data_IF_229870696480
#
_entry.id   IF_229870696480
#
_cell.length_a   1.000
_cell.length_b   1.000
_cell.length_c   1.000
_cell.angle_alpha   90.00
_cell.angle_beta   90.00
_cell.angle_gamma   90.00
#
_symmetry.space_group_name_H-M   'P 1'
#
loop_
_entity.id
_entity.type
_entity.pdbx_description
1 polymer ?
#
# COMPACT_ATOMS: atom_id res chain seq x y z
N UNK A 1 -28.29 -6.89 15.54
CA UNK A 1 -27.89 -5.90 14.16
C UNK A 1 -26.63 -6.18 13.72
N UNK A 2 -26.47 -6.61 12.40
CA UNK A 2 -25.33 -6.68 12.00
C UNK A 2 -24.89 -5.69 11.02
N UNK A 3 -24.99 -4.98 11.14
CA UNK A 3 -24.86 -3.43 10.67
C UNK A 3 -25.15 -2.62 11.36
N UNK A 4 -24.07 -1.50 11.32
CA UNK A 4 -24.47 0.13 12.49
C UNK A 4 -23.37 0.69 11.50
N UNK A 5 -23.97 2.06 11.01
CA UNK A 5 -23.66 2.82 10.79
C UNK A 5 -23.84 4.40 11.87
N UNK A 6 -22.75 4.37 12.38
CA UNK A 6 -23.05 6.53 12.83
C UNK A 6 -22.17 7.55 12.24
N UNK A 7 -23.25 8.32 11.79
CA UNK A 7 -22.85 8.75 11.36
C UNK A 7 -22.85 10.78 12.08
N UNK A 8 -22.26 11.82 11.72
CA UNK A 8 -22.30 13.04 12.88
C UNK A 8 -21.98 12.51 13.60
N UNK A 9 -20.92 12.06 14.26
CA UNK A 9 -20.16 12.00 15.54
C UNK A 9 -19.18 12.74 16.15
N UNK A 10 -19.77 14.44 15.27
CA UNK A 10 -19.71 15.52 16.25
C UNK A 10 -20.87 15.63 17.09
N UNK A 11 -21.62 14.89 16.82
CA UNK A 11 -22.74 15.23 17.87
C UNK A 11 -22.62 14.35 18.97
N UNK A 12 -21.69 13.26 19.01
CA UNK A 12 -21.26 12.47 20.11
C UNK A 12 -19.75 12.83 21.12
N UNK A 13 -19.44 14.22 20.58
CA UNK A 13 -18.78 14.79 21.52
C UNK A 13 -18.98 15.19 22.65
N UNK A 14 -20.22 15.44 22.70
CA UNK A 14 -20.92 16.40 23.89
C UNK A 14 -21.20 15.07 25.30
N UNK A 15 -21.66 14.30 24.61
CA UNK A 15 -22.09 12.73 25.54
C UNK A 15 -21.65 11.98 25.96
N UNK A 16 -21.30 12.25 27.30
CA UNK A 16 -20.86 11.10 28.18
C UNK A 16 -21.74 9.63 28.31
N UNK A 17 -21.00 9.41 27.19
CA UNK A 17 -21.86 7.19 27.05
C UNK A 17 -20.94 6.46 26.97
N UNK A 18 -20.93 5.17 27.78
CA UNK A 18 -20.17 4.49 28.03
C UNK A 18 -20.26 3.66 26.62
N UNK A 19 -19.35 2.47 26.85
CA UNK A 19 -19.12 1.95 25.16
C UNK A 19 -19.98 0.70 24.41
N UNK A 20 -20.86 1.67 24.26
CA UNK A 20 -22.55 1.12 24.01
C UNK A 20 -21.99 0.00 22.64
N UNK A 21 -20.63 -0.17 22.03
CA UNK A 21 -20.51 -0.72 20.61
C UNK A 21 -19.79 -2.59 21.18
N UNK A 22 -19.76 -2.45 22.35
CA UNK A 22 -18.77 -3.69 22.57
C UNK A 22 -19.56 -4.71 23.09
N UNK A 23 -20.80 -4.41 23.15
CA UNK A 23 -22.28 -5.61 23.75
C UNK A 23 -22.99 -5.44 22.29
N UNK A 24 -22.16 -5.08 21.53
CA UNK A 24 -23.13 -5.36 20.54
C UNK A 24 -22.58 -6.62 19.29
N UNK A 25 -22.63 -7.76 20.06
CA UNK A 25 -22.09 -9.04 19.77
C UNK A 25 -22.52 -9.68 18.91
N UNK A 26 -23.54 -9.47 17.98
CA UNK A 26 -23.91 -9.40 16.68
C UNK A 26 -23.55 -8.96 15.10
N UNK A 27 -22.92 -7.88 15.81
CA UNK A 27 -22.60 -6.81 14.64
C UNK A 27 -21.28 -7.00 14.07
N UNK A 28 -21.23 -7.39 12.61
CA UNK A 28 -20.28 -7.33 11.79
C UNK A 28 -19.30 -6.71 10.84
N UNK A 29 -20.30 -5.34 10.58
CA UNK A 29 -20.15 -4.67 9.77
C UNK A 29 -20.53 -2.94 10.33
N UNK A 30 -19.26 -1.84 10.87
CA UNK A 30 -19.30 -0.88 11.56
C UNK A 30 -18.90 0.33 10.76
N UNK A 31 -19.80 1.56 10.71
CA UNK A 31 -19.03 2.83 9.65
C UNK A 31 -19.23 3.93 10.39
N UNK A 32 -18.12 4.14 10.84
CA UNK A 32 -17.75 5.56 11.74
C UNK A 32 -17.39 7.00 10.80
N UNK A 33 -18.59 7.65 10.53
CA UNK A 33 -18.36 8.67 9.82
C UNK A 33 -18.34 10.28 10.72
N UNK A 34 -17.34 10.78 10.60
CA UNK A 34 -17.25 12.57 11.00
C UNK A 34 -18.05 13.05 9.97
N UNK A 35 -18.66 14.08 10.23
CA UNK A 35 -19.52 15.17 9.48
C UNK A 35 -18.14 16.53 8.58
N UNK A 36 -17.56 16.58 7.66
CA UNK A 36 -17.08 17.79 6.65
C UNK A 36 -17.50 18.78 7.68
N UNK A 37 -17.03 19.55 8.26
CA UNK A 37 -16.98 20.59 8.09
C UNK A 37 -16.39 21.36 7.32
N UNK A 38 -16.80 22.56 6.59
CA UNK A 38 -16.68 23.27 5.91
C UNK A 38 -15.81 24.13 5.40
N UNK A 39 -14.93 25.01 4.38
CA UNK A 39 -13.66 25.58 4.29
C UNK A 39 -12.97 25.88 6.08
N UNK A 40 -11.82 25.59 5.96
CA UNK A 40 -11.29 25.83 7.56
C UNK A 40 -10.28 24.80 7.85
N UNK A 41 -9.64 24.98 8.56
CA UNK A 41 -8.49 24.18 9.59
C UNK A 41 -8.93 24.17 10.57
N UNK A 42 -9.40 22.81 11.09
CA UNK A 42 -9.82 21.78 12.59
C UNK A 42 -8.78 22.89 13.57
N UNK A 43 -9.17 23.44 14.91
CA UNK A 43 -9.10 23.58 16.07
C UNK A 43 -8.10 22.18 16.68
N UNK A 44 -7.42 22.67 16.88
CA UNK A 44 -6.50 21.16 17.92
C UNK A 44 -7.76 21.28 19.29
N UNK A 45 -8.57 21.80 19.72
CA UNK A 45 -10.22 20.87 20.69
C UNK A 45 -10.54 20.24 19.94
N UNK A 46 -10.74 20.78 18.28
CA UNK A 46 -11.74 19.80 17.60
C UNK A 46 -11.50 18.24 16.96
N UNK A 47 -9.97 18.25 16.86
CA UNK A 47 -8.85 17.47 16.68
C UNK A 47 -8.88 16.82 18.32
N UNK A 48 -8.82 16.89 18.90
CA UNK A 48 -9.01 16.37 20.83
C UNK A 48 -10.02 15.52 20.45
N UNK A 49 -10.93 16.59 20.45
CA UNK A 49 -12.51 15.83 20.43
C UNK A 49 -12.70 14.66 19.24
N UNK A 50 -12.14 14.51 18.38
CA UNK A 50 -12.79 13.78 17.55
C UNK A 50 -11.35 12.39 17.94
N UNK A 51 -10.50 12.74 18.40
CA UNK A 51 -9.84 11.39 18.95
C UNK A 51 -10.74 11.03 20.34
N UNK A 52 -10.91 11.61 21.35
CA UNK A 52 -11.45 11.13 22.42
C UNK A 52 -13.33 10.59 21.60
N UNK A 53 -14.01 10.96 20.70
CA UNK A 53 -15.07 9.93 20.63
C UNK A 53 -14.65 8.54 19.92
N UNK A 54 -13.46 8.82 19.44
CA UNK A 54 -13.27 7.43 18.07
C UNK A 54 -12.54 6.49 19.46
N UNK A 55 -11.94 6.84 20.78
CA UNK A 55 -11.58 6.15 21.83
C UNK A 55 -12.66 5.35 22.60
N UNK A 56 -14.12 6.39 22.31
CA UNK A 56 -14.97 5.21 22.99
C UNK A 56 -15.62 4.38 22.40
N UNK A 57 -15.41 4.67 21.27
CA UNK A 57 -16.30 3.35 20.20
C UNK A 57 -15.32 2.26 20.07
N UNK A 58 -15.12 1.70 20.39
CA UNK A 58 -14.51 0.34 20.42
C UNK A 58 -15.07 -0.89 19.98
N UNK A 59 -14.94 -1.36 18.95
CA UNK A 59 -15.49 -2.37 18.43
C UNK A 59 -16.10 -3.58 19.02
N UNK A 60 -16.33 -4.47 18.74
CA UNK A 60 -16.91 -5.28 18.86
C UNK A 60 -15.63 -6.18 18.20
N UNK A 61 -15.36 -7.66 19.16
CA UNK A 61 -14.04 -9.02 18.53
C UNK A 61 -13.94 -9.51 17.40
N UNK A 62 -15.91 -9.42 16.86
CA UNK A 62 -16.58 -10.13 15.86
C UNK A 62 -16.51 -9.41 14.74
N UNK A 63 -16.45 -8.28 14.33
CA UNK A 63 -16.37 -7.30 13.92
C UNK A 63 -15.64 -7.84 12.25
N UNK A 64 -16.02 -7.85 11.38
CA UNK A 64 -16.14 -8.36 9.63
C UNK A 64 -15.14 -6.94 8.99
N UNK A 65 -16.12 -6.05 8.78
CA UNK A 65 -15.85 -4.58 8.24
C UNK A 65 -16.13 -3.38 8.73
N UNK A 66 -14.95 -2.71 8.80
CA UNK A 66 -14.54 -1.48 9.82
C UNK A 66 -14.36 -0.29 8.50
N UNK A 67 -15.28 0.15 8.17
CA UNK A 67 -15.17 2.00 7.61
C UNK A 67 -14.96 3.27 8.23
N UNK A 68 -14.17 4.09 8.30
CA UNK A 68 -13.79 5.23 8.60
C UNK A 68 -13.62 5.94 7.59
N UNK A 69 -14.30 7.65 8.07
CA UNK A 69 -14.88 8.22 7.27
C UNK A 69 -14.44 9.76 7.63
N UNK A 70 -13.70 10.67 6.83
CA UNK A 70 -13.60 11.60 7.60
C UNK A 70 -12.62 12.02 9.16
N UNK A 71 -12.55 10.82 9.33
CA UNK A 71 -11.45 11.29 10.36
C UNK A 71 -10.00 12.18 10.42
N UNK A 72 -10.15 13.17 11.70
CA UNK A 72 -9.43 14.35 11.47
C UNK A 72 -8.28 14.30 12.66
N UNK A 73 -8.27 13.00 13.22
CA UNK A 73 -7.67 13.54 14.20
C UNK A 73 -6.23 13.04 13.99
N UNK A 74 -4.81 13.40 14.84
CA UNK A 74 -3.63 12.81 14.72
C UNK A 74 -3.54 11.73 14.75
N UNK A 75 -4.09 11.07 15.73
CA UNK A 75 -3.55 9.46 16.10
C UNK A 75 -4.79 8.98 16.10
N UNK A 76 -4.73 7.27 15.53
CA UNK A 76 -5.53 6.28 16.07
C UNK A 76 -5.89 5.88 17.10
N UNK A 77 -6.90 5.63 17.18
CA UNK A 77 -7.44 5.14 18.79
C UNK A 77 -6.59 4.29 19.15
N UNK A 78 -6.45 3.65 20.39
CA UNK A 78 -5.69 2.28 21.11
C UNK A 78 -6.10 1.33 20.83
N UNK A 79 -7.41 0.84 20.23
CA UNK A 79 -8.08 -0.19 20.01
C UNK A 79 -7.18 -0.78 18.76
N UNK A 80 -6.73 0.26 18.10
CA UNK A 80 -6.25 -0.47 16.37
C UNK A 80 -4.55 -1.30 17.22
N UNK A 81 -4.13 -1.34 18.04
CA UNK A 81 -3.30 -1.76 18.66
C UNK A 81 -3.30 -2.93 19.35
N UNK A 82 -5.23 -3.33 19.55
CA UNK A 82 -5.34 -4.83 20.22
C UNK A 82 -5.75 -5.77 19.62
N UNK A 83 -5.77 -6.88 19.60
CA UNK A 83 -6.60 -7.70 19.42
C UNK A 83 -8.13 -8.02 18.98
N UNK A 84 -8.77 -6.47 19.05
CA UNK A 84 -10.67 -6.33 18.87
C UNK A 84 -10.77 -6.49 17.45
N UNK A 85 -9.70 -6.19 16.30
CA UNK A 85 -9.73 -6.68 15.12
C UNK A 85 -9.73 -7.67 14.01
N UNK A 86 -9.06 -8.75 15.29
CA UNK A 86 -8.99 -9.74 15.13
C UNK A 86 -10.08 -10.70 13.95
N UNK A 87 -11.23 -10.63 14.35
CA UNK A 87 -11.99 -10.68 13.00
C UNK A 87 -11.73 -10.49 11.52
N UNK A 88 -11.40 -8.83 11.71
CA UNK A 88 -11.55 -7.73 10.54
C UNK A 88 -11.20 -8.75 9.51
N UNK A 89 -11.93 -8.79 8.48
CA UNK A 89 -11.83 -8.91 6.53
C UNK A 89 -11.76 -7.65 5.60
N UNK A 90 -12.70 -6.74 6.27
CA UNK A 90 -12.73 -5.70 5.69
C UNK A 90 -12.09 -4.04 6.20
N UNK A 91 -11.31 -3.61 6.13
CA UNK A 91 -10.69 -1.92 6.45
C UNK A 91 -10.72 -1.04 4.85
N UNK A 92 -11.94 0.67 5.54
CA UNK A 92 -11.77 0.90 5.00
C UNK A 92 -10.75 2.40 5.68
N UNK A 93 -10.30 3.11 5.11
CA UNK A 93 -9.90 4.61 5.88
C UNK A 93 -10.06 5.87 4.87
N UNK A 94 -11.11 6.23 4.93
CA UNK A 94 -11.67 7.13 3.86
C UNK A 94 -11.16 8.68 4.03
N UNK A 95 -10.56 9.58 3.66
CA UNK A 95 -10.80 11.29 3.91
C UNK A 95 -10.05 11.01 5.41
N UNK A 96 -8.60 10.67 5.40
CA UNK A 96 -8.23 10.77 6.75
C UNK A 96 -6.81 11.29 6.93
N UNK A 97 -7.16 12.87 6.36
CA UNK A 97 -6.17 14.14 5.86
C UNK A 97 -5.19 14.76 6.62
N UNK A 98 -5.56 14.49 8.24
CA UNK A 98 -4.93 14.38 9.28
C UNK A 98 -3.87 13.63 9.24
N UNK A 99 -3.58 12.24 9.65
CA UNK A 99 -3.25 11.22 10.62
C UNK A 99 -1.53 11.36 9.77
N UNK A 100 -0.76 11.37 10.54
CA UNK A 100 0.66 11.50 9.99
C UNK A 100 1.05 10.14 9.96
N UNK A 101 0.49 8.86 10.60
CA UNK A 101 1.45 7.74 10.56
C UNK A 101 -0.07 6.90 10.12
N UNK A 102 -0.29 5.81 9.70
CA UNK A 102 -1.15 5.09 9.92
C UNK A 102 -1.20 3.95 10.67
N UNK A 103 -2.32 3.04 11.30
CA UNK A 103 -1.84 2.57 12.48
C UNK A 103 -1.95 1.06 12.27
N UNK A 104 -1.29 0.53 12.99
CA UNK A 104 -0.80 -1.26 12.92
C UNK A 104 -1.74 -2.35 12.57
N UNK A 105 -1.98 -1.91 11.56
CA UNK A 105 -3.58 -2.95 10.86
C UNK A 105 -2.47 -4.12 10.45
N UNK A 106 -0.81 -4.14 9.98
CA UNK A 106 -0.34 -4.83 9.17
C UNK A 106 -0.42 -6.59 9.93
N UNK A 107 -0.53 -6.48 11.51
CA UNK A 107 -0.50 -7.81 12.08
C UNK A 107 -2.43 -8.53 11.80
N UNK A 108 -3.11 -7.68 11.32
CA UNK A 108 -4.55 -8.22 11.48
C UNK A 108 -4.49 -9.68 10.95
N UNK A 109 -4.66 -11.09 11.16
CA UNK A 109 -4.65 -11.93 10.62
C UNK A 109 -5.81 -12.70 9.11
N UNK A 110 -7.07 -11.79 9.75
CA UNK A 110 -7.86 -12.27 8.67
C UNK A 110 -8.06 -10.83 7.78
N UNK A 111 -7.45 -9.94 7.50
CA UNK A 111 -7.70 -8.69 6.92
C UNK A 111 -7.59 -9.33 5.22
N UNK A 112 -8.49 -9.08 4.25
CA UNK A 112 -8.34 -9.55 2.79
C UNK A 112 -8.66 -8.27 2.16
N UNK A 113 -9.01 -7.21 2.48
CA UNK A 113 -8.71 -6.02 1.75
C UNK A 113 -8.65 -4.83 2.68
N UNK A 114 -8.09 -4.25 1.99
CA UNK A 114 -7.38 -2.41 2.76
C UNK A 114 -7.78 -1.46 1.49
N UNK A 115 -8.24 -0.78 2.04
CA UNK A 115 -8.39 0.66 1.35
C UNK A 115 -7.23 1.96 2.27
N UNK A 116 -7.40 2.71 1.79
CA UNK A 116 -6.55 3.89 2.53
C UNK A 116 -6.61 5.46 1.25
N UNK A 117 -7.68 6.07 1.67
CA UNK A 117 -7.69 6.82 0.76
C UNK A 117 -7.74 8.60 1.02
N UNK A 118 -7.23 9.49 0.94
CA UNK A 118 -7.22 11.11 1.32
C UNK A 118 -6.30 11.20 2.47
N UNK A 119 -5.61 10.02 2.98
CA UNK A 119 -4.59 10.11 4.16
C UNK A 119 -3.09 11.46 3.78
N UNK A 120 -3.63 12.60 3.49
CA UNK A 120 -2.70 13.48 2.64
C UNK A 120 -1.41 13.95 4.02
N UNK A 121 -1.34 13.66 4.87
CA UNK A 121 -0.45 13.80 5.95
C UNK A 121 0.98 13.06 5.89
N UNK A 122 0.68 11.67 5.74
CA UNK A 122 1.52 10.63 5.56
C UNK A 122 2.82 11.35 4.54
N UNK A 123 3.84 10.80 5.01
CA UNK A 123 4.89 11.09 3.99
C UNK A 123 6.04 9.99 3.86
N UNK A 124 5.66 8.85 4.74
CA UNK A 124 6.46 7.59 5.01
C UNK A 124 5.59 6.70 5.03
N UNK A 125 5.24 5.24 4.58
CA UNK A 125 5.46 3.84 5.07
C UNK A 125 6.21 2.88 4.70
N UNK A 126 6.50 2.26 5.98
CA UNK A 126 7.42 1.42 6.43
C UNK A 126 7.69 0.78 7.53
N UNK A 127 8.94 0.11 8.31
CA UNK A 127 8.32 -0.95 9.38
C UNK A 127 7.42 -0.34 10.98
N UNK A 128 7.79 1.03 10.69
CA UNK A 128 7.07 1.36 12.06
C UNK A 128 5.46 1.23 11.57
N UNK A 129 4.90 1.19 10.51
CA UNK A 129 3.56 0.65 10.07
C UNK A 129 3.17 -1.03 10.64
N UNK A 130 4.70 -1.98 10.63
CA UNK A 130 4.25 -3.48 10.92
C UNK A 130 4.07 -3.25 12.47
N UNK A 131 4.00 -2.26 13.39
CA UNK A 131 4.09 -2.42 14.51
C UNK A 131 5.56 -2.58 15.01
N UNK A 132 6.44 -2.78 14.34
CA UNK A 132 7.92 -3.09 14.69
C UNK A 132 9.00 -1.96 15.49
N UNK A 133 8.75 -1.91 17.02
CA UNK A 133 9.95 -1.08 17.68
C UNK A 133 11.42 -1.25 17.00
N UNK A 134 12.23 -0.41 16.74
CA UNK A 134 13.37 -1.02 16.79
C UNK A 134 13.90 -1.03 18.72
N UNK A 135 14.46 -2.26 18.25
CA UNK A 135 14.53 -2.90 19.90
C UNK A 135 14.09 -4.10 19.89
N UNK A 136 12.68 -4.55 19.13
CA UNK A 136 11.98 -5.59 19.56
C UNK A 136 12.66 -7.17 19.18
N UNK A 137 12.31 -7.80 19.71
CA UNK A 137 13.32 -8.84 19.56
C UNK A 137 13.15 -9.14 18.15
N UNK A 138 14.38 -9.84 17.51
CA UNK A 138 14.65 -10.24 16.25
C UNK A 138 13.95 -11.60 16.29
N UNK A 139 12.62 -11.48 15.35
CA UNK A 139 11.45 -12.48 15.38
C UNK A 139 11.78 -13.15 13.95
N UNK A 140 11.91 -14.56 14.24
CA UNK A 140 12.48 -15.56 13.11
C UNK A 140 12.00 -15.68 12.24
N UNK A 141 10.66 -14.87 11.96
CA UNK A 141 9.97 -14.97 10.75
C UNK A 141 8.76 -14.00 10.81
N UNK A 142 8.74 -12.62 10.72
CA UNK A 142 7.39 -11.72 10.82
C UNK A 142 6.68 -11.91 9.41
N UNK A 143 5.30 -12.20 8.88
CA UNK A 143 4.35 -12.16 8.24
C UNK A 143 3.38 -10.75 8.45
N UNK A 144 3.84 -9.77 7.44
CA UNK A 144 2.42 -8.59 7.80
C UNK A 144 1.84 -9.09 6.57
N UNK A 145 0.47 -9.04 6.71
CA UNK A 145 -0.70 -9.28 5.89
C UNK A 145 -0.95 -10.63 5.34
N UNK A 146 -1.00 -11.53 6.29
CA UNK A 146 -1.10 -13.22 5.92
C UNK A 146 -2.17 -13.58 4.66
N UNK A 147 -2.95 -12.53 4.73
CA UNK A 147 -4.39 -13.13 4.04
C UNK A 147 -4.66 -11.91 3.18
N UNK A 148 -4.03 -10.91 2.89
CA UNK A 148 -4.26 -9.51 2.59
C UNK A 148 -4.22 -10.26 0.81
N UNK A 149 -5.71 -9.72 -0.02
CA UNK A 149 -5.74 -10.20 -1.20
C UNK A 149 -6.09 -8.53 -1.85
N UNK A 150 -6.04 -7.53 -2.00
CA UNK A 150 -6.34 -6.36 -1.98
C UNK A 150 -6.31 -5.21 -1.24
N UNK A 151 -5.01 -4.41 -1.66
CA UNK A 151 -4.56 -3.49 -1.04
C UNK A 151 -4.65 -2.19 -2.13
N UNK A 152 -5.14 -0.91 -1.88
CA UNK A 152 -5.50 0.38 -2.67
C UNK A 152 -5.24 1.80 -1.58
N UNK A 153 -4.11 1.88 -1.97
CA UNK A 153 -4.31 3.55 -1.74
C UNK A 153 -4.43 4.62 -2.64
N UNK A 154 -5.25 5.35 -2.07
CA UNK A 154 -5.61 6.89 -2.95
C UNK A 154 -5.25 8.12 -2.43
N UNK A 155 -5.32 9.21 -2.94
CA UNK A 155 -4.90 10.29 -2.74
C UNK A 155 -3.79 10.90 -1.53
N UNK A 156 -2.77 10.27 -1.95
CA UNK A 156 -1.79 10.56 -0.87
C UNK A 156 -0.49 11.60 -1.21
N UNK A 157 -0.97 12.84 -1.36
CA UNK A 157 -0.21 13.94 -2.10
C UNK A 157 1.27 13.85 -1.74
N UNK A 158 1.18 13.65 -0.05
CA UNK A 158 2.38 13.70 0.29
C UNK A 158 3.87 12.47 0.67
N UNK A 159 2.94 11.37 0.18
CA UNK A 159 4.05 10.26 0.50
C UNK A 159 5.14 9.95 -0.71
N UNK A 160 6.03 9.91 0.13
CA UNK A 160 7.51 10.17 -0.44
C UNK A 160 7.74 8.95 -0.52
N UNK A 161 8.19 8.03 0.33
CA UNK A 161 8.95 6.65 0.54
C UNK A 161 7.65 5.83 0.71
N UNK A 162 8.38 4.69 0.22
CA UNK A 162 7.87 3.07 0.50
C UNK A 162 8.64 1.94 1.11
N UNK A 163 9.37 1.79 1.99
CA UNK A 163 10.36 1.33 2.40
C UNK A 163 10.19 -0.25 3.54
N UNK A 164 10.41 -1.27 3.40
CA UNK A 164 10.41 -1.92 4.43
C UNK A 164 11.66 -2.82 5.47
N UNK A 165 12.25 -1.97 6.15
CA UNK A 165 14.02 -2.14 5.99
C UNK A 165 14.51 -1.85 5.04
N UNK A 166 16.06 -1.60 5.64
CA UNK A 166 16.90 -1.93 4.34
C UNK A 166 17.79 -2.78 4.15
N UNK A 167 18.43 -3.31 2.65
CA UNK A 167 19.34 -4.47 2.59
C UNK A 167 20.07 -4.98 3.75
N UNK A 168 20.14 -6.12 3.75
CA UNK A 168 21.05 -6.59 4.42
C UNK A 168 22.13 -5.53 4.99
N UNK A 169 21.60 -5.81 6.83
CA UNK A 169 22.97 -5.29 7.71
C UNK A 169 24.08 -5.88 7.40
N UNK A 170 25.00 -5.33 6.54
CA UNK A 170 26.39 -5.71 6.43
C UNK A 170 26.79 -4.43 7.64
N UNK A 171 27.16 -5.05 9.17
CA UNK A 171 27.85 -4.65 9.95
C UNK A 171 29.49 -4.45 9.59
N UNK A 172 29.09 -2.67 9.08
CA UNK A 172 30.00 -2.25 8.91
C UNK A 172 30.24 -0.67 8.49
N UNK A 173 30.30 -0.44 10.29
CA UNK A 173 30.99 0.60 10.47
C UNK A 173 30.55 0.34 12.32
N UNK A 174 32.19 0.94 13.00
CA UNK A 174 32.09 0.73 14.40
C UNK A 174 32.68 -0.18 14.91
N UNK A 175 34.04 -0.53 14.55
CA UNK A 175 35.32 -0.57 15.18
C UNK A 175 36.66 -0.39 14.82
N UNK A 176 37.28 0.34 15.21
CA UNK A 176 38.83 0.60 14.57
C UNK A 176 39.68 -0.47 14.56
N UNK A 177 41.04 -0.39 14.30
CA UNK A 177 42.50 -1.07 14.14
C UNK A 177 42.68 -1.50 15.42
N UNK A 178 42.70 -2.97 15.48
CA UNK A 178 44.02 -3.41 15.98
C UNK A 178 43.46 -5.58 15.66
N UNK A 179 44.61 -5.91 15.51
CA UNK A 179 45.13 -7.48 16.40
C UNK A 179 44.00 -8.73 16.39
N UNK A 180 44.16 -9.33 15.67
CA UNK A 180 44.00 -11.00 15.37
C UNK A 180 43.08 -11.57 16.10
N UNK A 181 41.91 -11.85 15.72
CA UNK A 181 41.23 -13.42 16.06
C UNK A 181 40.26 -14.00 15.11
N UNK A 182 40.66 -15.06 14.69
CA UNK A 182 39.49 -15.88 13.76
C UNK A 182 38.53 -16.25 14.48
N UNK A 183 37.69 -15.52 14.16
CA UNK A 183 36.10 -15.60 14.51
C UNK A 183 35.17 -16.21 13.32
N UNK A 184 34.99 -17.65 13.65
CA UNK A 184 34.10 -17.68 12.76
C UNK A 184 32.60 -17.24 12.65
N UNK A 185 32.82 -16.48 11.34
CA UNK A 185 31.28 -16.11 11.27
C UNK A 185 29.62 -17.86 11.01
N UNK A 186 29.35 -17.38 12.40
CA UNK A 186 28.39 -18.38 12.84
C UNK A 186 26.83 -17.85 12.67
N UNK A 187 26.47 -18.43 11.35
CA UNK A 187 25.17 -17.61 11.05
C UNK A 187 24.04 -16.86 11.96
N UNK A 188 24.10 -15.87 12.00
CA UNK A 188 23.14 -15.36 12.48
C UNK A 188 21.91 -15.00 11.36
N UNK A 189 20.78 -15.60 11.99
CA UNK A 189 19.16 -15.62 11.08
C UNK A 189 19.33 -14.39 10.60
N UNK A 190 19.60 -13.41 9.64
CA UNK A 190 18.83 -12.34 9.23
C UNK A 190 17.70 -12.30 9.90
N UNK A 191 16.73 -11.68 10.21
CA UNK A 191 15.21 -11.69 10.16
C UNK A 191 14.72 -11.33 9.16
N UNK A 192 14.15 -12.54 7.94
CA UNK A 192 13.16 -12.87 7.20
C UNK A 192 11.93 -12.25 7.77
N UNK A 193 11.27 -11.26 7.37
CA UNK A 193 10.36 -10.23 7.18
C UNK A 193 9.65 -10.59 5.63
N UNK A 194 8.31 -11.79 5.50
CA UNK A 194 7.32 -11.71 4.53
C UNK A 194 6.37 -10.93 4.29
N UNK A 195 6.47 -9.89 3.23
CA UNK A 195 5.18 -9.21 3.31
C UNK A 195 4.33 -9.86 2.21
N UNK A 196 2.74 -9.29 3.24
CA UNK A 196 1.96 -9.54 1.98
C UNK A 196 1.83 -11.15 0.74
N UNK A 197 1.86 -11.87 1.55
CA UNK A 197 1.83 -13.23 0.68
C UNK A 197 0.60 -13.68 -0.25
N UNK A 198 -0.68 -13.25 0.06
CA UNK A 198 -1.77 -13.24 -0.56
C UNK A 198 -1.92 -12.49 -1.11
N UNK A 199 -1.37 -11.29 -1.62
CA UNK A 199 -1.97 -10.14 -2.44
C UNK A 199 -1.98 -10.39 -3.50
N UNK A 200 -2.98 -10.21 -4.51
CA UNK A 200 -3.49 -10.15 -5.64
C UNK A 200 -3.73 -9.22 -6.51
N UNK A 201 -3.92 -8.30 -5.75
CA UNK A 201 -4.19 -6.92 -6.39
C UNK A 201 -3.95 -5.55 -5.38
N UNK A 202 -3.19 -4.80 -6.04
CA UNK A 202 -2.29 -3.17 -5.81
C UNK A 202 -2.98 -2.37 -6.33
N UNK A 203 -3.33 -1.38 -5.89
CA UNK A 203 -4.19 0.18 -6.59
C UNK A 203 -3.08 0.64 -5.77
N UNK A 204 -2.66 2.10 -6.85
CA UNK A 204 -1.57 3.12 -6.03
C UNK A 204 -2.18 4.28 -6.66
N UNK A 205 -3.08 5.33 -6.54
CA UNK A 205 -3.50 6.43 -7.15
C UNK A 205 -3.61 7.43 -6.75
N UNK A 206 -3.49 8.70 -7.25
CA UNK A 206 -2.54 10.02 -6.81
C UNK A 206 -2.11 9.70 -5.65
N UNK A 207 -0.66 9.32 -5.78
CA UNK A 207 0.77 9.37 -4.99
C UNK A 207 1.58 10.06 -5.62
N UNK A 208 1.89 11.05 -6.30
CA UNK A 208 2.43 11.80 -7.07
C UNK A 208 3.89 12.16 -6.42
N UNK A 209 4.06 12.08 -5.75
CA UNK A 209 5.96 12.29 -4.41
C UNK A 209 6.22 10.96 -4.54
N UNK A 210 5.70 9.89 -4.53
CA UNK A 210 6.10 8.46 -4.33
C UNK A 210 7.35 7.99 -5.06
N UNK A 211 8.58 7.54 -4.75
CA UNK A 211 9.70 7.95 -5.30
C UNK A 211 9.75 6.40 -5.96
N UNK A 212 9.79 5.10 -5.22
CA UNK A 212 9.62 3.59 -5.67
C UNK A 212 9.21 2.58 -4.78
N UNK A 213 8.57 1.86 -5.35
CA UNK A 213 7.96 0.83 -4.68
C UNK A 213 9.09 -0.45 -3.90
N UNK A 214 8.59 -0.74 -2.90
CA UNK A 214 9.55 -1.71 -2.07
C UNK A 214 9.44 -2.80 -2.73
N UNK A 215 11.24 -3.08 -2.44
CA UNK A 215 11.79 -4.05 -3.17
C UNK A 215 11.24 -5.89 -2.66
N UNK A 216 10.62 -5.67 -1.32
CA UNK A 216 9.83 -6.83 -1.03
C UNK A 216 8.69 -7.51 -2.18
N UNK A 217 8.14 -6.30 -2.78
CA UNK A 217 6.78 -6.50 -4.09
C UNK A 217 7.77 -7.55 -4.72
N UNK A 218 7.25 -8.12 -4.83
CA UNK A 218 7.29 -9.87 -6.17
C UNK A 218 8.45 -10.71 -5.65
N UNK A 219 9.24 -10.19 -4.54
CA UNK A 219 9.92 -10.90 -3.92
C UNK A 219 9.09 -12.15 -2.69
N UNK A 220 8.26 -11.61 -1.95
CA UNK A 220 7.49 -12.06 -1.22
C UNK A 220 6.11 -12.15 -1.54
N UNK A 221 5.36 -11.68 -2.76
CA UNK A 221 4.17 -11.47 -2.87
C UNK A 221 4.04 -11.90 -4.20
N UNK A 222 4.11 -13.52 -4.00
CA UNK A 222 3.65 -14.70 -5.53
C UNK A 222 2.65 -14.76 -5.86
N UNK A 223 1.35 -13.87 -5.25
CA UNK A 223 0.26 -14.35 -5.80
C UNK A 223 -0.20 -13.11 -6.52
N UNK A 224 0.54 -11.71 -6.72
CA UNK A 224 0.00 -10.70 -7.25
C UNK A 224 -0.29 -11.03 -8.94
N UNK A 225 -1.10 -10.62 -9.16
CA UNK A 225 -2.29 -10.49 -10.71
C UNK A 225 -2.25 -9.20 -10.83
N UNK A 226 -2.29 -8.29 -10.66
CA UNK A 226 -2.81 -7.00 -10.86
C UNK A 226 -2.10 -5.96 -10.16
N UNK A 227 -1.40 -5.34 -11.05
CA UNK A 227 -0.47 -4.00 -10.39
C UNK A 227 -0.90 -2.89 -11.26
N UNK A 228 -1.56 -1.73 -10.60
CA UNK A 228 -2.31 -0.34 -10.86
C UNK A 228 -1.88 0.62 -10.43
N UNK A 229 -1.00 1.46 -11.28
CA UNK A 229 -0.67 2.63 -10.43
C UNK A 229 -0.51 4.22 -11.50
N UNK A 230 -1.18 4.92 -10.56
CA UNK A 230 -2.14 6.04 -11.57
C UNK A 230 -1.24 7.95 -10.75
N UNK A 231 -0.81 8.08 -11.39
CA UNK A 231 -0.53 9.66 -10.74
C UNK A 231 0.68 9.58 -10.14
N UNK A 232 1.47 8.35 -10.46
CA UNK A 232 2.47 8.49 -9.93
C UNK A 232 4.09 9.27 -10.48
N UNK A 233 3.72 10.86 -10.02
CA UNK A 233 4.61 11.49 -10.96
C UNK A 233 6.16 10.94 -10.75
N UNK A 234 6.74 10.94 -9.57
CA UNK A 234 8.02 11.12 -8.94
C UNK A 234 8.68 9.70 -9.38
N UNK A 235 7.47 8.64 -9.85
CA UNK A 235 7.91 7.28 -9.83
C UNK A 235 8.65 7.11 -11.19
N UNK A 236 10.45 6.73 -11.25
CA UNK A 236 11.36 7.10 -12.08
C UNK A 236 11.28 5.72 -12.85
N UNK A 237 11.50 4.32 -12.34
CA UNK A 237 10.79 2.93 -12.96
C UNK A 237 9.80 2.41 -11.81
N UNK A 238 9.71 1.32 -12.83
CA UNK A 238 9.27 -0.32 -12.75
C UNK A 238 9.89 -1.27 -13.02
N UNK A 239 11.05 -1.89 -11.96
CA UNK A 239 12.01 -2.91 -12.27
C UNK A 239 12.15 -3.61 -11.51
N UNK A 240 12.43 -5.45 -11.87
CA UNK A 240 13.18 -5.63 -10.56
C UNK A 240 12.31 -6.58 -9.79
N UNK A 241 11.01 -6.88 -10.35
CA UNK A 241 10.37 -8.09 -9.38
C UNK A 241 9.45 -8.95 -10.42
N UNK A 242 10.62 -10.25 -9.88
CA UNK A 242 10.14 -11.15 -10.75
C UNK A 242 8.46 -11.89 -11.21
N UNK A 243 8.11 -11.75 -9.81
CA UNK A 243 6.23 -12.21 -10.22
C UNK A 243 5.49 -11.24 -10.14
N UNK A 244 5.71 -9.94 -10.65
CA UNK A 244 4.94 -8.99 -10.75
C UNK A 244 3.65 -8.50 -11.00
N UNK A 245 3.00 -9.19 -11.89
CA UNK A 245 1.30 -9.28 -12.26
C UNK A 245 1.31 -9.99 -13.57
N UNK A 246 0.10 -10.76 -13.83
CA UNK A 246 -0.27 -10.70 -15.18
C UNK A 246 -0.82 -9.19 -16.06
N UNK A 247 -1.06 -8.29 -15.16
CA UNK A 247 -2.04 -7.47 -15.83
C UNK A 247 -1.45 -5.98 -14.91
N UNK A 248 -0.54 -5.18 -15.87
CA UNK A 248 -0.12 -3.85 -15.41
C UNK A 248 -0.61 -3.09 -15.97
N UNK A 249 -1.51 -1.86 -15.35
CA UNK A 249 -1.86 -0.96 -15.57
C UNK A 249 -1.18 0.55 -15.18
N UNK A 250 -0.94 1.37 -16.19
CA UNK A 250 -0.25 2.71 -15.92
C UNK A 250 -0.79 3.72 -16.27
N UNK A 251 -1.26 4.61 -15.79
CA UNK A 251 -1.80 6.00 -16.21
C UNK A 251 -1.61 7.25 -15.27
N UNK A 252 -1.14 8.29 -16.57
CA UNK A 252 -1.04 9.31 -15.58
C UNK A 252 0.63 9.84 -14.62
N UNK A 253 1.34 8.48 -15.34
CA UNK A 253 2.54 8.62 -14.52
C UNK A 253 3.42 9.45 -15.33
N UNK A 254 3.94 11.02 -15.10
CA UNK A 254 4.70 11.41 -15.91
C UNK A 254 6.16 11.41 -15.78
N UNK A 255 6.66 11.14 -14.93
CA UNK A 255 7.86 11.14 -14.37
C UNK A 255 8.66 9.93 -14.72
N UNK A 256 7.56 8.15 -14.94
CA UNK A 256 8.04 6.77 -15.62
C UNK A 256 8.81 7.37 -16.68
N UNK A 257 10.04 6.81 -16.42
CA UNK A 257 11.03 6.59 -17.81
C UNK A 257 11.56 5.19 -18.25
N UNK A 258 11.14 4.27 -17.27
CA UNK A 258 11.80 2.91 -17.75
C UNK A 258 10.64 2.04 -17.18
N UNK A 259 10.23 1.06 -17.87
CA UNK A 259 9.61 -0.55 -17.23
C UNK A 259 10.63 -1.78 -17.89
N UNK A 260 10.90 -2.35 -17.04
CA UNK A 260 11.98 -3.30 -17.74
C UNK A 260 11.86 -4.41 -16.44
N UNK A 261 12.38 -5.80 -17.06
CA UNK A 261 12.33 -7.53 -16.18
C UNK A 261 11.38 -7.62 -15.85
N UNK A 262 9.92 -7.16 -16.87
CA UNK A 262 8.45 -8.00 -15.93
C UNK A 262 8.64 -9.04 -17.13
N UNK A 263 9.17 -10.56 -16.75
CA UNK A 263 8.64 -11.66 -17.50
C UNK A 263 7.66 -12.38 -17.65
N UNK A 264 6.47 -11.84 -16.20
CA UNK A 264 5.21 -12.42 -15.91
C UNK A 264 3.85 -11.79 -16.71
N UNK A 265 4.25 -10.59 -17.24
CA UNK A 265 3.02 -9.21 -17.34
C UNK A 265 2.96 -9.95 -19.11
N UNK A 266 1.57 -10.36 -18.90
CA UNK A 266 0.76 -10.37 -20.19
C UNK A 266 -0.19 -9.98 -20.92
N UNK A 267 -0.58 -8.78 -20.16
CA UNK A 267 -1.14 -7.59 -20.60
C UNK A 267 -1.16 -6.16 -20.13
N UNK A 268 -0.22 -5.40 -20.65
CA UNK A 268 0.48 -4.28 -20.30
C UNK A 268 -0.65 -2.48 -21.09
N UNK A 269 -1.45 -1.88 -19.86
CA UNK A 269 -1.91 -1.25 -20.57
C UNK A 269 -1.36 0.17 -19.85
N UNK A 270 -0.87 1.01 -20.81
CA UNK A 270 0.24 2.53 -20.70
C UNK A 270 -0.78 3.53 -21.14
N UNK A 271 -1.00 4.73 -19.96
CA UNK A 271 -1.61 6.16 -21.16
C UNK A 271 -0.94 7.36 -19.97
N UNK A 272 -0.82 8.31 -20.65
CA UNK A 272 -0.38 9.40 -19.88
C UNK A 272 1.40 9.16 -19.12
N UNK A 273 1.85 8.85 -20.00
CA UNK A 273 3.26 8.29 -19.48
C UNK A 273 3.92 8.97 -20.35
N UNK A 274 4.40 10.49 -20.46
CA UNK A 274 5.06 10.95 -21.51
C UNK A 274 6.52 10.68 -22.05
N UNK A 275 7.36 10.68 -20.36
CA UNK A 275 8.24 10.59 -20.32
C UNK A 275 8.87 8.69 -20.56
N UNK A 276 8.08 7.77 -20.32
CA UNK A 276 8.41 6.58 -21.00
C UNK A 276 9.49 6.09 -22.26
N UNK A 277 10.45 6.07 -21.85
CA UNK A 277 11.30 5.89 -23.32
C UNK A 277 11.86 4.39 -23.61
N UNK A 278 12.21 3.64 -22.62
CA UNK A 278 12.65 2.54 -22.29
C UNK A 278 11.40 1.28 -21.92
N UNK A 279 10.86 0.13 -22.65
CA UNK A 279 10.16 -0.73 -22.12
C UNK A 279 10.82 -1.87 -22.60
N UNK A 280 11.28 -3.04 -21.83
CA UNK A 280 12.05 -4.22 -21.99
C UNK A 280 11.92 -5.48 -21.23
N UNK A 281 11.92 -6.18 -21.72
CA UNK A 281 12.19 -7.71 -20.88
C UNK A 281 10.57 -8.17 -20.45
N UNK A 282 10.01 -7.81 -21.35
CA UNK A 282 8.30 -8.58 -21.24
C UNK A 282 8.27 -9.55 -21.73
N UNK A 283 8.81 -11.25 -21.62
CA UNK A 283 8.63 -12.16 -22.18
C UNK A 283 7.28 -13.07 -22.41
N UNK A 284 6.55 -12.75 -21.52
CA UNK A 284 5.61 -13.63 -21.67
C UNK A 284 4.00 -12.25 -21.95
N UNK A 285 4.58 -10.96 -22.68
CA UNK A 285 3.64 -10.25 -23.04
C UNK A 285 2.67 -10.64 -24.00
N UNK A 286 1.03 -10.31 -24.05
CA UNK A 286 0.56 -11.11 -25.10
C UNK A 286 -0.52 -10.16 -25.64
N UNK A 287 -0.83 -8.75 -24.89
CA UNK A 287 -1.59 -7.51 -24.84
C UNK A 287 -1.09 -6.09 -24.65
N UNK A 288 -0.72 -5.36 -25.48
CA UNK A 288 -0.58 -3.92 -25.29
C UNK A 288 -1.37 -3.19 -25.38
N UNK A 289 -1.93 -2.25 -24.61
CA UNK A 289 -3.12 -1.22 -25.23
C UNK A 289 -2.59 0.23 -24.42
N UNK A 290 -2.53 1.33 -25.52
CA UNK A 290 -2.03 2.30 -25.29
C UNK A 290 -3.27 3.01 -25.35
N UNK A 291 -3.05 4.81 -24.81
CA UNK A 291 -3.77 5.39 -24.75
C UNK A 291 -3.66 6.52 -25.89
N UNK A 292 -4.20 7.26 -26.08
CA UNK A 292 -4.42 7.73 -27.63
C UNK A 292 -3.37 8.83 -27.36
N UNK A 293 -2.91 9.89 -26.10
CA UNK A 293 -2.15 10.38 -26.19
C UNK A 293 -0.40 9.94 -25.74
N UNK A 294 -0.50 8.53 -26.45
CA UNK A 294 1.23 7.78 -26.20
C UNK A 294 1.63 7.62 -27.63
N UNK A 295 1.28 7.86 -28.78
CA UNK A 295 1.32 7.87 -30.13
C UNK A 295 2.62 8.03 -30.23
N UNK A 296 3.32 9.19 -30.27
CA UNK A 296 4.55 9.53 -30.37
C UNK A 296 5.35 9.18 -29.48
N UNK A 297 5.46 9.07 -28.14
CA UNK A 297 6.26 8.16 -27.38
C UNK A 297 6.61 6.95 -27.57
N UNK A 298 5.35 5.98 -27.61
CA UNK A 298 5.34 4.64 -28.05
C UNK A 298 5.67 4.29 -29.46
N UNK A 299 6.46 5.09 -29.78
CA UNK A 299 7.35 5.14 -31.32
C UNK A 299 8.58 4.59 -30.71
N UNK A 300 9.33 5.02 -29.93
CA UNK A 300 10.80 5.34 -29.56
C UNK A 300 10.98 3.28 -28.97
N UNK A 301 9.79 2.46 -28.34
CA UNK A 301 9.95 1.76 -27.71
C UNK A 301 8.88 0.32 -28.12
N UNK A 302 7.65 0.18 -28.97
CA UNK A 302 7.20 -0.71 -28.78
C UNK A 302 7.89 -1.35 -30.30
N UNK A 303 8.52 -1.10 -30.99
CA UNK A 303 9.49 -1.68 -32.30
C UNK A 303 10.19 -2.65 -31.67
N UNK A 304 10.81 -2.44 -30.31
CA UNK A 304 11.80 -2.93 -30.10
C UNK A 304 10.80 -4.26 -29.19
N UNK A 305 10.23 -3.89 -28.70
CA UNK A 305 9.00 -5.03 -27.49
C UNK A 305 8.85 -5.69 -28.91
N UNK A 306 7.90 -5.28 -29.81
CA UNK A 306 7.61 -5.88 -30.75
C UNK A 306 8.34 -7.24 -31.25
N UNK A 307 9.77 -6.82 -31.96
CA UNK A 307 10.87 -7.90 -32.04
C UNK A 307 10.81 -8.52 -31.26
N UNK A 308 11.06 -8.31 -30.19
CA UNK A 308 11.35 -9.52 -28.71
C UNK A 308 10.15 -10.17 -28.46
N UNK A 309 8.96 -9.92 -28.93
CA UNK A 309 7.89 -10.82 -29.01
C UNK A 309 7.88 -11.83 -30.49
N UNK A 310 8.21 -11.42 -31.52
CA UNK A 310 8.01 -12.09 -32.63
C UNK A 310 9.01 -12.98 -32.79
N UNK A 311 10.37 -12.65 -32.12
CA UNK A 311 11.79 -13.76 -31.33
C UNK A 311 11.33 -14.93 -30.62
N UNK A 312 10.43 -14.30 -29.62
CA UNK A 312 10.14 -15.45 -28.54
C UNK A 312 8.55 -16.13 -28.63
N UNK A 313 7.90 -15.38 -29.72
CA UNK A 313 6.63 -16.02 -29.60
C UNK A 313 6.01 -16.74 -31.27
N UNK A 314 6.91 -16.14 -32.24
CA UNK A 314 6.79 -16.08 -33.87
C UNK A 314 5.27 -15.21 -34.01
N UNK A 315 4.85 -14.51 -33.75
CA UNK A 315 4.15 -14.21 -34.02
C UNK A 315 3.43 -12.36 -33.34
N UNK A 316 3.16 -11.48 -34.11
CA UNK A 316 3.30 -10.11 -34.28
C UNK A 316 2.25 -9.90 -32.49
N UNK A 317 3.14 -8.94 -31.33
CA UNK A 317 2.36 -8.41 -30.53
C UNK A 317 0.42 -7.29 -30.84
N UNK A 318 -0.11 -8.18 -30.16
CA UNK A 318 -1.16 -7.40 -30.45
C UNK A 318 -1.73 -5.72 -29.60
N UNK A 319 -1.81 -4.68 -30.37
CA UNK A 319 -1.43 -3.95 -29.56
C UNK A 319 -3.22 -2.66 -29.88
N UNK A 320 -3.68 -2.49 -28.63
CA UNK A 320 -5.42 -1.83 -28.52
C UNK A 320 -5.08 -0.68 -28.54
N UNK A 321 -5.98 0.27 -28.70
CA UNK A 321 -6.30 1.26 -28.21
C UNK A 321 -7.06 1.33 -27.37
N UNK A 322 -6.06 2.02 -26.18
CA UNK A 322 -6.93 2.09 -24.56
C UNK A 322 -8.05 3.49 -24.61
N UNK A 323 -9.30 3.42 -24.49
CA UNK A 323 -10.05 4.35 -24.56
C UNK A 323 -10.98 4.85 -23.57
N UNK A 324 -10.01 4.62 -22.15
CA UNK A 324 -11.18 4.70 -20.60
C UNK A 324 -10.88 5.86 -19.90
#
# INVERSE_FOLDING_TARGET
MSYLSLVKLERAAHCSTNTVLTDKTHLKHLTLEWTERGEGSYSEEDVSNAEKVFEQLIPPHNLEDLTIVKFFGQRYPTWFHTTFLSSLIYLKLVDVRSCVHLPPIWQLPNLKYLKIDGAHAVTKVGPEFVGCKKGDPVWKELIAFPKLERLIFMDMPKWEEWSFFDKEVTAADELGEDGAADIRKEDAPSARMRLLPCLVKLFLHGCPKLRDLPQQLGKDTACLKELNLRGLNNLKAVEDHPVLSEVLIIGDCEGLERIYNLPQVTDLQVRGCLNLSHVEGLGSLQELSLGEDMQEVSSRWVPGLQEQHRQLHGEDLDIYTWTR
#
